data_IF_137173130286
#
_entry.id   IF_137173130286
#
_cell.length_a   1.000
_cell.length_b   1.000
_cell.length_c   1.000
_cell.angle_alpha   90.00
_cell.angle_beta   90.00
_cell.angle_gamma   90.00
#
_symmetry.space_group_name_H-M   'P 1'
#
loop_
_entity.id
_entity.type
_entity.pdbx_description
1 polymer ?
#
# COMPACT_ATOMS: atom_id res chain seq x y z
N UNK A 1 13.72 -3.57 -5.03
CA UNK A 1 13.53 -3.27 -3.86
C UNK A 1 13.96 -1.64 -3.38
N UNK A 2 15.33 -1.70 -3.81
CA UNK A 2 16.32 -0.74 -3.87
C UNK A 2 15.86 0.23 -4.09
N UNK A 3 15.47 -0.30 -5.86
CA UNK A 3 15.12 0.75 -6.45
C UNK A 3 13.72 2.09 -5.91
N UNK A 4 12.54 1.63 -5.83
CA UNK A 4 11.25 2.46 -4.45
C UNK A 4 12.19 3.05 -3.71
N UNK A 5 13.08 2.65 -3.08
CA UNK A 5 13.26 3.45 -1.86
C UNK A 5 14.67 4.29 -2.33
N UNK A 6 15.08 4.00 -3.24
CA UNK A 6 15.94 5.34 -3.90
C UNK A 6 14.97 6.10 -4.37
N UNK A 7 13.75 5.72 -5.18
CA UNK A 7 13.22 6.61 -5.86
C UNK A 7 11.92 7.87 -4.82
N UNK A 8 11.88 6.99 -3.58
CA UNK A 8 10.97 7.64 -2.65
C UNK A 8 12.02 8.82 -1.73
N UNK A 9 13.10 8.20 -1.30
CA UNK A 9 13.88 9.40 -0.59
C UNK A 9 14.41 10.35 -1.49
N UNK A 10 14.41 9.95 -2.88
CA UNK A 10 14.92 11.26 -3.56
C UNK A 10 13.55 12.45 -4.04
N UNK A 11 12.52 11.90 -3.45
CA UNK A 11 11.31 12.38 -4.03
C UNK A 11 10.96 13.37 -2.46
N UNK A 12 11.53 12.95 -1.41
CA UNK A 12 11.40 13.68 0.04
C UNK A 12 12.30 14.61 0.03
N UNK A 13 13.53 14.30 -0.56
CA UNK A 13 14.60 15.52 -0.78
C UNK A 13 14.30 16.53 -1.54
N UNK A 14 13.71 16.33 -2.80
CA UNK A 14 13.93 16.89 -3.44
C UNK A 14 12.07 18.15 -2.84
N UNK A 15 11.58 17.56 -2.43
CA UNK A 15 10.44 18.51 -1.35
C UNK A 15 11.08 19.23 -0.52
N UNK A 16 12.42 19.21 0.15
CA UNK A 16 12.42 19.99 1.41
C UNK A 16 13.54 20.88 1.23
N UNK A 17 13.52 20.82 -0.43
CA UNK A 17 14.51 21.61 -1.44
C UNK A 17 13.48 22.84 -1.82
N UNK A 18 12.39 22.21 -2.18
CA UNK A 18 11.42 23.35 -2.46
C UNK A 18 9.85 22.64 -2.47
N UNK A 19 9.58 23.48 -1.81
CA UNK A 19 7.75 23.26 -1.88
C UNK A 19 7.11 22.93 -3.17
N UNK A 20 7.84 23.47 -4.32
CA UNK A 20 7.08 23.23 -5.22
C UNK A 20 6.86 21.51 -5.82
N UNK A 21 7.98 20.88 -5.90
CA UNK A 21 7.89 19.64 -5.99
C UNK A 21 6.88 18.53 -4.91
N UNK A 22 6.39 19.45 -4.16
CA UNK A 22 5.65 18.61 -2.84
C UNK A 22 4.24 17.59 -4.14
N UNK A 23 3.50 18.68 -5.51
CA UNK A 23 2.85 17.71 -6.40
C UNK A 23 3.17 16.77 -7.18
N UNK A 24 4.82 16.16 -6.62
CA UNK A 24 5.32 14.50 -7.12
C UNK A 24 4.05 13.83 -6.22
N UNK A 25 3.70 14.39 -4.94
CA UNK A 25 3.14 13.28 -4.03
C UNK A 25 1.23 12.76 -4.56
N UNK A 26 1.25 13.75 -5.34
CA UNK A 26 -0.65 14.00 -6.11
C UNK A 26 -0.45 13.44 -7.73
N UNK A 27 0.21 14.17 -8.31
CA UNK A 27 0.08 14.46 -9.64
C UNK A 27 1.03 13.31 -10.33
N UNK A 28 0.24 12.46 -11.46
CA UNK A 28 0.94 11.44 -12.15
C UNK A 28 1.71 12.04 -13.41
N UNK A 29 2.78 11.37 -13.50
CA UNK A 29 3.84 11.49 -14.73
C UNK A 29 3.57 12.23 -16.11
N UNK A 30 2.54 11.89 -16.31
CA UNK A 30 1.09 12.58 -17.50
C UNK A 30 1.13 14.03 -17.86
N UNK A 31 1.43 14.95 -16.45
CA UNK A 31 0.33 15.92 -16.30
C UNK A 31 1.55 16.56 -15.87
N UNK A 32 2.88 16.15 -15.27
CA UNK A 32 4.19 16.62 -14.90
C UNK A 32 4.70 17.84 -15.95
N UNK A 33 5.08 18.93 -15.33
CA UNK A 33 5.92 19.89 -16.45
C UNK A 33 7.60 19.25 -16.95
N UNK A 34 7.46 19.04 -18.00
CA UNK A 34 8.87 18.04 -18.49
C UNK A 34 10.25 19.33 -17.77
N UNK A 35 9.90 20.48 -17.75
CA UNK A 35 10.63 21.41 -17.34
C UNK A 35 11.78 21.25 -15.96
N UNK A 36 10.82 20.73 -14.72
CA UNK A 36 10.56 19.92 -13.62
C UNK A 36 11.38 18.97 -13.83
N UNK A 37 11.37 18.08 -14.67
CA UNK A 37 11.67 16.59 -14.66
C UNK A 37 13.26 16.79 -14.96
N UNK A 38 13.71 17.69 -15.64
CA UNK A 38 15.14 17.68 -16.64
C UNK A 38 15.75 18.32 -15.72
N UNK A 39 15.54 18.56 -14.16
CA UNK A 39 16.47 18.91 -13.27
C UNK A 39 16.23 18.27 -12.07
N UNK A 40 15.07 17.41 -12.18
CA UNK A 40 14.97 16.42 -10.68
C UNK A 40 15.73 14.98 -11.66
N UNK A 41 16.47 14.41 -10.67
CA UNK A 41 17.07 12.97 -10.59
C UNK A 41 16.01 11.82 -11.60
N UNK A 42 16.71 10.94 -12.32
CA UNK A 42 16.33 10.16 -13.00
C UNK A 42 15.27 9.11 -12.13
N UNK A 43 14.06 9.65 -12.37
CA UNK A 43 13.20 8.76 -11.67
C UNK A 43 12.23 7.66 -12.51
N UNK A 44 13.35 6.52 -12.57
CA UNK A 44 12.97 5.56 -13.27
C UNK A 44 11.32 4.77 -13.39
N UNK A 45 10.33 5.23 -12.58
CA UNK A 45 8.92 4.76 -12.12
C UNK A 45 7.92 5.39 -12.45
N UNK A 46 8.85 7.34 -12.77
CA UNK A 46 7.78 8.05 -12.69
C UNK A 46 6.26 7.92 -13.95
N UNK A 47 7.00 7.22 -15.09
CA UNK A 47 5.99 6.95 -15.94
C UNK A 47 5.29 5.85 -16.27
N UNK A 48 5.54 5.13 -15.06
CA UNK A 48 4.77 4.16 -14.67
C UNK A 48 3.71 3.71 -13.30
N UNK A 49 2.37 4.34 -12.86
CA UNK A 49 2.03 4.73 -12.40
C UNK A 49 2.13 3.91 -11.41
N UNK A 50 1.78 2.56 -11.52
CA UNK A 50 1.41 1.44 -10.30
C UNK A 50 2.62 1.43 -9.59
N UNK A 51 3.66 1.29 -9.75
CA UNK A 51 5.21 1.56 -9.60
C UNK A 51 5.32 2.65 -9.24
N UNK A 52 5.28 3.91 -9.35
CA UNK A 52 4.90 5.19 -8.95
C UNK A 52 4.42 5.30 -7.47
N UNK A 53 2.98 4.91 -7.43
CA UNK A 53 2.47 4.70 -5.95
C UNK A 53 3.42 4.15 -5.02
N UNK A 54 3.91 3.49 -4.93
CA UNK A 54 5.44 2.67 -4.17
C UNK A 54 6.17 4.14 -3.76
N UNK A 55 6.79 4.35 -4.82
CA UNK A 55 7.96 5.69 -4.47
C UNK A 55 7.20 7.00 -3.89
N UNK A 56 5.97 7.00 -3.77
CA UNK A 56 4.93 7.98 -3.56
C UNK A 56 5.08 7.65 -1.45
N UNK A 57 4.07 6.61 -1.73
CA UNK A 57 4.29 6.06 -0.12
C UNK A 57 5.59 6.05 1.20
N UNK A 58 6.62 5.31 -0.03
CA UNK A 58 8.26 5.80 0.31
C UNK A 58 8.63 7.09 0.84
N UNK A 59 7.99 7.97 -0.15
CA UNK A 59 8.36 9.17 0.07
C UNK A 59 7.82 9.88 1.66
N UNK A 60 6.52 9.77 1.87
CA UNK A 60 6.05 9.67 2.64
C UNK A 60 6.37 9.47 4.23
N UNK A 61 6.44 8.21 3.93
CA UNK A 61 7.54 7.22 5.23
C UNK A 61 8.54 7.75 5.92
N UNK A 62 9.23 7.74 4.26
CA UNK A 62 10.71 8.92 4.96
C UNK A 62 10.73 9.50 5.46
N UNK A 63 10.03 10.65 5.65
CA UNK A 63 9.97 11.69 6.09
C UNK A 63 10.11 11.66 8.09
N UNK A 64 9.50 10.33 8.31
CA UNK A 64 9.17 9.37 10.02
C UNK A 64 10.23 8.29 9.88
N UNK A 65 11.11 8.12 9.10
CA UNK A 65 12.08 7.15 8.91
C UNK A 65 13.80 7.48 8.29
N UNK A 66 13.80 9.09 8.57
CA UNK A 66 14.79 9.44 8.17
C UNK A 66 15.84 8.89 6.89
N UNK A 67 14.86 8.51 5.68
CA UNK A 67 15.66 7.57 5.29
C UNK A 67 16.34 6.15 5.39
N UNK A 68 16.05 5.66 6.19
CA UNK A 68 16.28 4.07 6.62
C UNK A 68 15.39 3.28 6.36
N UNK A 69 15.89 2.31 4.93
CA UNK A 69 15.48 1.49 4.47
C UNK A 69 15.11 0.39 5.66
N UNK A 70 15.40 -0.03 6.59
CA UNK A 70 15.14 -1.25 7.41
C UNK A 70 13.97 -0.68 8.04
N UNK A 71 13.70 0.79 7.99
CA UNK A 71 12.55 1.19 8.63
C UNK A 71 11.41 1.62 7.98
N UNK A 72 11.20 2.23 6.81
CA UNK A 72 10.41 2.06 5.86
C UNK A 72 10.08 0.50 5.09
N UNK A 73 10.80 -1.00 5.26
CA UNK A 73 10.32 -1.98 5.16
C UNK A 73 9.41 -2.08 6.54
N UNK A 74 9.76 -1.65 7.40
CA UNK A 74 8.71 -1.99 9.08
C UNK A 74 7.11 -1.27 8.72
N UNK A 75 7.12 0.06 8.06
CA UNK A 75 6.11 0.48 7.77
C UNK A 75 5.08 -0.62 7.05
N UNK A 76 5.83 -0.50 5.83
CA UNK A 76 5.11 -1.10 4.38
C UNK A 76 4.67 -2.84 4.97
N UNK A 77 5.69 -3.42 5.90
CA UNK A 77 5.22 -4.74 6.72
C UNK A 77 3.97 -4.18 7.62
N UNK A 78 4.02 -3.54 8.84
CA UNK A 78 2.55 -3.54 9.46
C UNK A 78 1.63 -2.66 8.78
N UNK A 79 1.36 -1.92 7.51
CA UNK A 79 0.30 -1.61 6.60
C UNK A 79 -0.07 -2.76 6.32
N UNK A 80 0.45 -3.49 5.90
CA UNK A 80 0.17 -5.27 5.44
C UNK A 80 -0.15 -5.62 5.90
N UNK A 81 0.45 -6.16 7.54
CA UNK A 81 -0.27 -6.63 8.46
C UNK A 81 -1.56 -6.33 8.77
N UNK A 82 -1.68 -5.00 8.71
CA UNK A 82 -3.29 -4.67 9.04
C UNK A 82 -4.58 -5.50 8.57
N UNK A 83 -4.02 -4.93 6.94
CA UNK A 83 -5.14 -5.72 6.14
C UNK A 83 -5.12 -7.57 6.47
N UNK A 84 -4.12 -8.60 6.39
CA UNK A 84 -4.01 -9.56 6.59
C UNK A 84 -4.41 -9.70 7.76
N UNK A 85 -4.76 -9.10 9.31
CA UNK A 85 -5.27 -9.03 10.21
C UNK A 85 -6.77 -8.76 10.05
N UNK A 86 -7.46 -8.23 9.03
CA UNK A 86 -8.53 -7.60 8.63
C UNK A 86 -9.06 -9.51 8.07
N UNK A 87 -8.34 -9.76 7.18
CA UNK A 87 -8.70 -10.95 6.34
C UNK A 87 -9.07 -12.43 7.74
N UNK A 88 -7.88 -12.12 8.31
CA UNK A 88 -8.09 -13.16 9.46
C UNK A 88 -9.23 -13.06 10.32
N UNK A 89 -9.88 -12.00 10.99
CA UNK A 89 -10.99 -11.33 11.16
C UNK A 89 -12.13 -11.93 10.40
N UNK A 90 -12.12 -11.91 9.49
CA UNK A 90 -13.26 -12.47 8.53
C UNK A 90 -13.32 -13.72 8.68
N UNK A 91 -12.33 -14.58 8.59
CA UNK A 91 -12.55 -15.79 8.45
C UNK A 91 -13.07 -16.79 9.59
N UNK A 92 -11.88 -16.06 10.85
CA UNK A 92 -13.02 -16.35 12.24
C UNK A 92 -14.21 -15.65 12.25
N UNK A 93 -15.10 -14.79 11.91
CA UNK A 93 -16.29 -14.35 12.75
C UNK A 93 -17.28 -15.56 11.89
N UNK A 94 -16.75 -16.17 10.52
CA UNK A 94 -17.49 -17.09 10.17
C UNK A 94 -17.18 -18.37 10.75
N UNK A 95 -15.63 -19.19 11.10
CA UNK A 95 -15.68 -19.86 11.38
C UNK A 95 -14.90 -20.39 12.33
N UNK A 96 -15.29 -19.50 13.69
CA UNK A 96 -14.59 -19.76 14.96
C UNK A 96 -13.56 -20.96 15.74
N UNK A 97 -14.23 -22.06 15.22
CA UNK A 97 -13.87 -23.30 15.45
C UNK A 97 -12.97 -23.58 15.14
N UNK A 98 -12.23 -23.11 13.80
CA UNK A 98 -11.06 -23.14 12.95
C UNK A 98 -10.30 -22.49 13.26
N UNK A 99 -10.36 -21.60 14.34
CA UNK A 99 -9.58 -20.73 14.80
C UNK A 99 -7.60 -20.31 14.61
N UNK A 100 -7.14 -21.61 14.98
CA UNK A 100 -5.79 -22.31 14.64
C UNK A 100 -5.48 -22.50 13.81
N UNK A 101 -6.40 -23.09 12.91
CA UNK A 101 -5.99 -23.54 11.30
C UNK A 101 -5.80 -22.41 10.46
N UNK A 102 -6.80 -21.37 10.37
CA UNK A 102 -7.12 -19.94 10.13
C UNK A 102 -6.09 -19.34 10.52
N UNK A 103 -5.67 -18.86 11.67
CA UNK A 103 -4.55 -18.09 12.07
C UNK A 103 -3.11 -18.42 11.24
N UNK A 104 -2.80 -20.16 10.86
CA UNK A 104 -1.80 -20.62 10.99
C UNK A 104 -2.00 -20.41 9.40
N UNK A 105 -2.73 -20.74 8.79
CA UNK A 105 -3.08 -20.36 7.05
C UNK A 105 -2.96 -18.66 6.66
N UNK A 106 -3.40 -18.17 7.56
CA UNK A 106 -3.07 -16.78 7.05
C UNK A 106 -2.04 -15.49 7.42
N UNK A 107 -2.03 -16.10 8.47
CA UNK A 107 -0.79 -15.10 9.19
C UNK A 107 0.55 -16.03 9.65
N UNK A 108 0.71 -16.99 9.28
CA UNK A 108 2.20 -17.77 9.80
C UNK A 108 2.80 -18.39 8.28
N UNK A 109 1.68 -18.71 7.26
CA UNK A 109 2.33 -19.04 5.61
C UNK A 109 3.35 -18.39 5.08
N UNK A 110 4.51 -19.20 5.20
CA UNK A 110 5.76 -18.77 5.04
C UNK A 110 5.77 -17.95 3.71
N UNK A 111 5.52 -18.32 2.78
CA UNK A 111 5.20 -17.74 1.44
C UNK A 111 4.18 -16.42 1.54
N UNK A 112 3.07 -16.48 2.21
CA UNK A 112 2.40 -14.91 2.43
C UNK A 112 3.13 -13.57 3.41
N UNK A 113 3.65 -14.11 4.36
CA UNK A 113 5.11 -13.58 4.90
C UNK A 113 5.84 -13.01 4.42
N UNK A 114 6.65 -13.99 3.45
CA UNK A 114 7.23 -13.36 2.38
C UNK A 114 7.17 -12.42 1.84
N UNK A 115 5.99 -12.14 0.73
CA UNK A 115 5.80 -11.03 0.21
C UNK A 115 5.33 -10.51 1.10
N UNK A 116 4.75 -10.22 1.84
CA UNK A 116 4.00 -9.41 2.62
C UNK A 116 4.90 -8.29 3.56
N UNK A 117 6.39 -8.79 3.66
CA UNK A 117 7.41 -7.83 3.94
C UNK A 117 8.33 -7.41 2.98
N UNK A 118 8.32 -6.14 2.87
CA UNK A 118 9.18 -5.25 1.76
C UNK A 118 8.61 -4.33 1.21
N UNK A 119 9.49 -3.10 0.71
CA UNK A 119 9.32 -2.04 0.04
C UNK A 119 8.52 -2.49 -1.24
N UNK A 120 7.28 -3.38 -1.64
CA UNK A 120 6.93 -3.97 -2.96
C UNK A 120 5.57 -3.02 -3.22
N UNK A 121 5.06 -3.71 -4.09
CA UNK A 121 3.72 -2.94 -4.69
C UNK A 121 2.72 -4.38 -3.79
N UNK A 122 3.47 -5.51 -3.15
CA UNK A 122 2.62 -7.02 -2.55
C UNK A 122 2.15 -6.96 -1.37
N UNK A 123 3.12 -6.15 -0.50
CA UNK A 123 2.49 -5.67 1.12
C UNK A 123 0.77 -4.69 0.50
N UNK A 124 1.17 -3.66 -0.43
CA UNK A 124 0.16 -2.90 -0.67
C UNK A 124 -1.23 -3.83 -1.00
N UNK A 125 -1.32 -4.53 -1.66
CA UNK A 125 -2.06 -5.20 -2.42
C UNK A 125 -2.47 -6.45 -1.53
N UNK A 126 -2.03 -7.22 -0.74
CA UNK A 126 -2.43 -8.14 0.66
C UNK A 126 -2.97 -7.44 1.26
N UNK A 127 -1.96 -6.06 1.84
CA UNK A 127 -3.09 -5.44 2.87
C UNK A 127 -4.39 -4.77 2.44
N UNK A 128 -4.28 -4.19 1.19
CA UNK A 128 -5.31 -3.86 0.91
C UNK A 128 -6.67 -4.32 0.34
N UNK A 129 -6.04 -6.03 -0.24
CA UNK A 129 -7.43 -7.10 -0.12
C UNK A 129 -8.06 -7.13 0.75
N UNK A 130 -6.87 -7.53 2.31
CA UNK A 130 -8.18 -7.89 3.13
C UNK A 130 -8.95 -7.00 4.44
N UNK A 131 -8.58 -5.79 3.87
CA UNK A 131 -9.72 -4.34 4.29
C UNK A 131 -10.52 -4.45 3.08
N UNK A 132 -10.21 -4.80 1.92
CA UNK A 132 -11.82 -4.32 1.29
C UNK A 132 -12.62 -5.85 1.78
N UNK A 133 -12.20 -7.22 1.82
CA UNK A 133 -12.92 -8.18 2.34
C UNK A 133 -13.62 -8.17 3.21
N UNK A 134 -12.75 -7.12 3.82
CA UNK A 134 -13.47 -7.37 6.04
C UNK A 134 -14.81 -5.89 5.44
N UNK A 135 -14.63 -5.38 5.28
CA UNK A 135 -15.07 -3.92 4.82
C UNK A 135 -16.62 -4.29 4.16
N UNK A 136 -16.22 -5.33 3.20
CA UNK A 136 -17.60 -5.95 2.30
C UNK A 136 -18.50 -6.84 3.49
N UNK A 137 -17.73 -7.15 4.11
CA UNK A 137 -18.35 -8.58 5.17
C UNK A 137 -18.99 -7.57 6.00
N UNK A 138 -18.35 -6.57 6.69
CA UNK A 138 -19.33 -5.96 7.52
C UNK A 138 -20.14 -4.90 7.06
N UNK A 139 -20.32 -4.47 5.80
CA UNK A 139 -21.24 -3.43 5.02
C UNK A 139 -22.43 -4.22 4.79
N UNK A 140 -22.23 -5.76 3.88
CA UNK A 140 -23.55 -6.34 3.14
C UNK A 140 -23.95 -7.38 4.37
N UNK A 141 -23.01 -7.94 5.42
CA UNK A 141 -23.20 -9.13 6.54
C UNK A 141 -23.63 -8.92 7.61
N UNK A 142 -23.08 -7.82 8.24
CA UNK A 142 -22.91 -7.10 9.20
C UNK A 142 -23.99 -5.92 9.72
N UNK A 143 -23.97 -5.50 8.75
CA UNK A 143 -24.47 -4.00 8.34
C UNK A 143 -24.13 -2.53 9.64
N UNK A 144 -22.68 -2.85 10.10
CA UNK A 144 -22.02 -1.91 10.78
C UNK A 144 -21.66 -1.18 10.85
N UNK A 145 -21.53 -0.12 11.29
CA UNK A 145 -19.95 1.20 10.98
C UNK A 145 -20.04 1.49 9.29
N UNK A 146 -21.35 2.08 8.45
CA UNK A 146 -21.29 1.70 7.11
C UNK A 146 -20.51 3.04 7.02
N UNK A 147 -20.34 4.33 7.27
CA UNK A 147 -19.49 5.16 7.15
C UNK A 147 -17.54 5.22 6.90
N UNK A 148 -17.46 4.27 8.16
CA UNK A 148 -16.16 3.94 8.37
C UNK A 148 -15.43 2.58 6.99
N UNK A 149 -16.61 1.68 7.36
CA UNK A 149 -16.34 0.59 6.25
C UNK A 149 -16.24 1.12 4.81
N UNK A 150 -17.43 1.87 4.43
CA UNK A 150 -17.48 2.36 2.99
C UNK A 150 -16.46 3.18 2.64
N UNK A 151 -15.82 3.96 3.38
CA UNK A 151 -14.36 4.58 3.39
C UNK A 151 -13.26 3.69 3.52
N UNK A 152 -13.11 2.72 4.39
CA UNK A 152 -12.10 1.55 4.32
C UNK A 152 -12.12 0.47 2.17
N UNK A 153 -13.43 0.70 2.30
CA UNK A 153 -13.97 0.06 0.72
C UNK A 153 -13.30 0.83 0.01
N UNK A 154 -13.54 2.46 0.22
CA UNK A 154 -13.24 3.13 -1.52
C UNK A 154 -11.35 3.30 -1.50
N UNK A 155 -10.82 3.43 -0.45
CA UNK A 155 -9.62 3.53 0.24
C UNK A 155 -8.74 2.09 -0.25
N UNK A 156 -9.41 1.16 -0.07
CA UNK A 156 -8.54 -0.24 -0.67
C UNK A 156 -8.88 -0.22 -1.69
N UNK A 157 -10.18 -0.05 -2.50
CA UNK A 157 -10.32 -0.47 -3.95
C UNK A 157 -9.23 0.82 -4.76
N UNK A 158 -9.18 2.04 -4.19
CA UNK A 158 -7.87 3.10 -4.82
C UNK A 158 -6.87 2.09 -4.96
N UNK A 159 -6.50 1.72 -4.05
CA UNK A 159 -5.04 1.12 -4.10
C UNK A 159 -4.91 -0.02 -4.78
N UNK A 160 -5.94 -0.85 -4.79
CA UNK A 160 -6.00 -2.05 -5.89
C UNK A 160 -6.23 -1.75 -7.17
N UNK A 161 -7.20 -0.24 -7.65
CA UNK A 161 -7.28 0.05 -9.05
C UNK A 161 -6.14 0.63 -8.92
N UNK A 162 -5.31 1.23 -8.57
CA UNK A 162 -3.79 1.62 -9.01
C UNK A 162 -2.71 1.12 -9.11
N UNK A 163 -2.35 -0.26 -8.17
CA UNK A 163 -0.92 -1.36 -8.12
C UNK A 163 -1.30 -2.03 -8.94
N UNK A 164 -3.13 -3.06 -8.70
CA UNK A 164 -3.01 -4.26 -9.72
C UNK A 164 -4.74 -4.43 -9.91
N UNK A 165 -4.88 -3.34 -10.90
CA UNK A 165 -6.66 -3.54 -11.29
C UNK A 165 -7.04 -4.57 -11.51
N UNK A 166 -6.21 -6.04 -12.19
CA UNK A 166 -6.60 -7.07 -12.37
C UNK A 166 -7.31 -8.09 -11.11
N UNK A 167 -6.42 -7.43 -9.77
CA UNK A 167 -7.20 -8.36 -8.66
C UNK A 167 -8.25 -7.54 -8.06
N UNK A 168 -8.94 -6.45 -8.87
CA UNK A 168 -10.26 -5.92 -8.28
C UNK A 168 -11.28 -6.96 -9.37
N UNK A 169 -10.89 -6.64 -10.55
CA UNK A 169 -11.60 -7.05 -11.73
C UNK A 169 -12.30 -8.62 -11.22
N UNK A 170 -10.87 -9.33 -10.52
CA UNK A 170 -11.51 -11.03 -9.96
C UNK A 170 -12.27 -10.97 -8.93
N UNK A 171 -12.13 -10.37 -8.28
CA UNK A 171 -12.76 -10.11 -6.87
C UNK A 171 -14.28 -9.64 -6.74
#
# INVERSE_FOLDING_TARGET
WLLYHTEGTNIKDLILKDPKYFRFLYESGKDFDQSLLKNSLNLGYFNAENNYMVARLTAIFSFFTFNRYLLNNLFFSMLSFTGVWHLFRFFYDQYPHLHQKIALAVLILPNFVFWSAGVLKDPLCTGALGWLTYALYELFIKKKNLLTNSLILFIAGYFLAVLKLYILVSF
#
